data_IF_632165670417
#
_entry.id   IF_632165670417
#
_cell.length_a   1.000
_cell.length_b   1.000
_cell.length_c   1.000
_cell.angle_alpha   90.00
_cell.angle_beta   90.00
_cell.angle_gamma   90.00
#
_symmetry.space_group_name_H-M   'P 1'
#
loop_
_entity.id
_entity.type
_entity.pdbx_description
1 polymer ?
#
# COMPACT_ATOMS: atom_id res chain seq x y z
N UNK A 1 -7.10 -8.70 8.07
CA UNK A 1 -6.38 -7.52 7.84
C UNK A 1 -6.14 -7.30 6.16
N UNK A 2 -6.04 -6.45 5.82
CA UNK A 2 -6.15 -6.16 4.55
C UNK A 2 -4.36 -5.86 4.21
N UNK A 3 -4.30 -5.77 3.02
CA UNK A 3 -3.01 -5.91 2.86
C UNK A 3 -2.20 -4.41 3.33
N UNK A 4 -2.84 -3.49 2.91
CA UNK A 4 -2.13 -2.34 3.37
C UNK A 4 -2.13 -2.21 4.72
N UNK A 5 -3.28 -2.56 5.57
CA UNK A 5 -2.66 -2.62 7.08
C UNK A 5 -1.85 -3.48 7.40
N UNK A 6 -1.42 -4.84 7.04
CA UNK A 6 -0.57 -5.26 6.84
C UNK A 6 1.34 -5.05 6.74
N UNK A 7 0.97 -3.89 5.59
CA UNK A 7 2.56 -3.38 5.02
C UNK A 7 2.40 -2.29 6.22
N UNK A 8 1.36 -1.32 6.62
CA UNK A 8 1.76 -0.45 7.44
C UNK A 8 2.33 -0.79 8.95
N UNK A 9 1.70 -2.23 9.08
CA UNK A 9 2.08 -2.39 10.75
C UNK A 9 3.72 -2.61 10.32
N UNK A 10 3.68 -3.91 9.13
CA UNK A 10 5.62 -4.19 9.04
C UNK A 10 6.30 -2.79 9.16
N UNK A 11 6.23 -1.48 8.57
CA UNK A 11 6.84 -0.17 8.64
C UNK A 11 6.94 0.23 9.50
N UNK A 12 5.77 0.12 10.22
CA UNK A 12 5.74 0.94 11.73
C UNK A 12 6.45 0.31 12.32
N UNK A 13 6.52 -1.15 12.71
CA UNK A 13 7.48 -2.12 13.26
C UNK A 13 8.77 -1.77 12.92
N UNK A 14 9.05 -1.84 11.87
CA UNK A 14 10.14 -1.64 11.41
C UNK A 14 11.36 -0.05 11.54
N UNK A 15 10.35 0.63 12.27
CA UNK A 15 10.80 2.17 12.23
C UNK A 15 11.28 3.19 10.85
N UNK A 16 10.18 2.42 10.07
CA UNK A 16 10.59 3.10 8.57
C UNK A 16 10.04 4.18 8.10
N UNK A 17 10.77 5.42 8.08
CA UNK A 17 10.85 6.83 8.06
C UNK A 17 10.19 7.48 7.53
N UNK A 18 9.85 6.98 6.38
CA UNK A 18 8.49 6.99 5.64
C UNK A 18 6.98 6.40 5.50
N UNK A 19 7.44 5.70 6.58
CA UNK A 19 5.41 4.92 6.85
C UNK A 19 4.43 5.70 6.86
N UNK A 20 4.80 7.05 7.38
CA UNK A 20 3.42 7.83 7.31
C UNK A 20 3.41 8.73 5.92
N UNK A 21 3.98 8.97 4.91
CA UNK A 21 3.93 9.04 3.73
C UNK A 21 2.94 7.88 2.82
N UNK A 22 3.85 6.61 3.54
CA UNK A 22 3.69 5.33 2.50
C UNK A 22 1.85 5.24 2.70
N UNK A 23 1.65 5.43 3.96
CA UNK A 23 0.03 5.13 4.22
C UNK A 23 -0.97 6.16 3.79
N UNK A 24 -0.41 7.36 3.70
CA UNK A 24 -1.24 8.65 2.54
C UNK A 24 -0.79 7.72 1.61
N UNK A 25 -0.18 7.44 0.53
CA UNK A 25 -0.56 7.00 -0.77
C UNK A 25 -1.77 6.10 -0.76
N UNK A 26 -1.17 4.82 0.57
CA UNK A 26 -2.74 4.36 0.44
C UNK A 26 -4.28 4.92 0.75
N UNK A 27 -4.15 5.66 1.83
CA UNK A 27 -5.52 6.31 2.00
C UNK A 27 -6.51 7.50 0.93
N UNK A 28 -5.10 8.13 -0.09
CA UNK A 28 -5.62 8.69 -1.35
C UNK A 28 -5.94 7.56 -2.40
N UNK A 29 -5.55 6.59 -2.83
CA UNK A 29 -5.95 5.64 -3.45
C UNK A 29 -7.35 4.57 -3.24
N UNK A 30 -7.51 4.29 -1.98
CA UNK A 30 -8.61 4.14 -1.67
C UNK A 30 -10.05 5.02 -1.53
N UNK A 31 -9.74 6.48 -1.22
CA UNK A 31 -10.47 7.27 -1.87
C UNK A 31 -10.75 7.64 -2.89
N UNK A 32 -9.84 7.75 -3.74
CA UNK A 32 -10.29 7.51 -5.67
C UNK A 32 -10.51 6.29 -5.79
N UNK A 33 -10.46 5.03 -5.31
CA UNK A 33 -11.23 3.76 -5.78
C UNK A 33 -12.30 4.27 -5.48
N UNK A 34 -12.68 4.41 -4.23
CA UNK A 34 -14.38 4.78 -4.01
C UNK A 34 -15.38 5.53 -4.57
N UNK A 35 -14.27 6.63 -5.25
CA UNK A 35 -15.45 7.76 -6.12
C UNK A 35 -15.68 6.87 -7.44
N UNK A 36 -14.95 6.01 -7.98
CA UNK A 36 -15.40 4.25 -8.62
C UNK A 36 -16.47 3.77 -8.39
N UNK A 37 -16.42 3.47 -7.58
CA UNK A 37 -18.05 2.38 -6.79
C UNK A 37 -18.67 3.58 -6.89
N UNK A 38 -18.93 4.63 -6.06
CA UNK A 38 -20.34 5.37 -5.88
C UNK A 38 -20.36 5.69 -7.54
N UNK A 39 -19.43 6.48 -8.19
CA UNK A 39 -20.22 6.15 -9.66
C UNK A 39 -20.94 5.02 -10.29
N UNK A 40 -20.37 3.75 -10.09
CA UNK A 40 -21.14 2.45 -10.52
C UNK A 40 -22.10 2.00 -9.88
N UNK A 41 -22.47 2.97 -8.49
CA UNK A 41 -23.54 2.51 -7.67
C UNK A 41 -24.81 3.09 -8.47
N UNK A 42 -24.48 4.36 -8.92
CA UNK A 42 -25.20 5.01 -9.94
C UNK A 42 -25.78 4.76 -10.85
N UNK A 43 -25.02 3.91 -11.49
CA UNK A 43 -25.09 3.80 -12.61
C UNK A 43 -24.13 3.80 -14.00
N UNK A 44 -23.22 4.20 -14.15
CA UNK A 44 -21.90 4.78 -14.63
C UNK A 44 -21.56 3.20 -15.63
N UNK A 45 -21.20 3.27 -16.59
CA UNK A 45 -20.22 2.22 -17.02
C UNK A 45 -18.81 3.12 -16.38
N UNK A 46 -18.00 2.27 -15.38
CA UNK A 46 -16.40 3.00 -15.44
C UNK A 46 -15.97 2.13 -15.43
N UNK A 47 -15.89 0.79 -15.77
CA UNK A 47 -15.40 -0.99 -15.90
C UNK A 47 -13.67 -0.51 -16.63
N UNK A 48 -13.85 -0.01 -17.50
CA UNK A 48 -12.58 0.40 -18.25
C UNK A 48 -11.39 1.64 -17.83
N UNK A 49 -12.02 2.63 -16.73
CA UNK A 49 -11.52 3.67 -16.25
C UNK A 49 -10.88 3.18 -14.90
N UNK A 50 -11.34 1.87 -14.38
CA UNK A 50 -11.41 1.84 -13.19
C UNK A 50 -10.31 0.22 -13.44
N UNK A 51 -9.95 -0.06 -14.14
CA UNK A 51 -9.46 -1.61 -14.67
C UNK A 51 -7.47 -0.61 -15.34
N UNK A 52 -8.03 0.44 -15.73
CA UNK A 52 -6.80 1.32 -16.32
C UNK A 52 -6.20 1.88 -14.92
N UNK A 53 -6.81 2.73 -13.67
CA UNK A 53 -6.57 3.20 -12.65
C UNK A 53 -5.72 2.24 -11.59
N UNK A 54 -6.24 1.07 -11.67
CA UNK A 54 -5.93 -0.37 -10.67
C UNK A 54 -4.27 -0.66 -10.76
N UNK A 55 -4.52 -1.19 -12.43
CA UNK A 55 -3.38 -1.72 -13.25
C UNK A 55 -2.10 -0.90 -12.84
N UNK A 56 -2.05 0.85 -13.33
CA UNK A 56 -1.60 1.38 -13.02
C UNK A 56 -0.70 1.72 -11.91
N UNK A 57 -1.78 1.98 -10.85
CA UNK A 57 -1.47 2.40 -9.32
C UNK A 57 -0.43 1.36 -9.12
N UNK A 58 -1.36 -0.26 -8.96
CA UNK A 58 -0.43 -1.36 -8.25
C UNK A 58 0.96 -1.67 -9.25
N UNK A 59 1.11 -1.60 -10.30
CA UNK A 59 2.39 -1.79 -10.92
C UNK A 59 3.41 -0.56 -10.59
N UNK A 60 3.22 0.91 -10.30
CA UNK A 60 3.84 1.60 -9.78
C UNK A 60 4.29 1.60 -8.40
N UNK A 61 3.41 1.08 -7.77
CA UNK A 61 3.19 1.32 -6.03
C UNK A 61 4.12 0.11 -5.78
N UNK A 62 4.08 -0.75 -6.34
CA UNK A 62 4.89 -2.15 -6.09
C UNK A 62 6.71 -1.80 -6.38
N UNK A 63 6.56 -1.12 -7.15
CA UNK A 63 7.94 -0.83 -7.97
C UNK A 63 8.46 -0.01 -7.27
N UNK A 64 7.94 1.22 -6.97
CA UNK A 64 8.44 2.08 -6.02
C UNK A 64 8.14 2.54 -4.38
N UNK A 65 7.57 2.62 -4.20
CA UNK A 65 7.17 2.92 -2.47
C UNK A 65 7.51 1.48 -2.39
N UNK A 66 7.08 0.01 -2.75
CA UNK A 66 6.94 -0.83 -2.10
C UNK A 66 8.65 -1.02 -1.95
N UNK A 67 8.82 -1.29 -2.81
CA UNK A 67 10.78 -1.42 -2.61
C UNK A 67 11.40 -0.52 -1.96
N UNK A 68 11.10 0.81 -1.65
CA UNK A 68 11.85 1.56 -0.54
C UNK A 68 11.90 1.03 0.86
N UNK A 69 10.63 0.50 1.39
CA UNK A 69 10.26 -0.11 2.79
C UNK A 69 11.49 -1.44 3.11
N UNK A 70 11.48 -2.32 2.07
CA UNK A 70 12.18 -3.87 2.18
C UNK A 70 13.12 -4.00 2.91
N UNK A 71 14.41 -2.67 2.76
CA UNK A 71 15.54 -2.72 3.74
C UNK A 71 15.54 -2.43 5.06
N UNK A 72 14.36 -1.63 4.99
CA UNK A 72 14.00 -1.29 7.00
C UNK A 72 13.65 -2.90 7.60
N UNK A 73 12.73 -3.30 6.88
CA UNK A 73 11.82 -4.44 7.22
C UNK A 73 12.43 -5.57 7.51
N UNK A 74 13.57 -5.80 6.34
CA UNK A 74 14.21 -7.41 6.42
C UNK A 74 15.15 -6.81 7.34
N UNK A 75 15.48 -5.70 7.75
CA UNK A 75 16.95 -5.59 9.04
C UNK A 75 16.01 -5.58 10.32
N UNK A 76 15.18 -5.27 10.47
CA UNK A 76 14.10 -5.24 11.21
C UNK A 76 13.90 -7.28 12.05
N UNK A 77 13.64 -7.62 11.35
CA UNK A 77 13.35 -9.05 10.93
C UNK A 77 14.29 -9.79 11.29
N UNK A 78 15.51 -9.26 10.81
CA UNK A 78 17.09 -10.23 11.15
C UNK A 78 17.23 -9.97 12.80
N UNK A 79 17.32 -8.89 13.00
CA UNK A 79 17.03 -8.23 14.11
C UNK A 79 16.09 -9.05 15.49
N UNK A 80 15.14 -9.53 15.38
CA UNK A 80 14.16 -10.25 16.11
C UNK A 80 14.36 -11.48 15.80
N UNK A 81 15.12 -12.35 14.90
CA UNK A 81 15.71 -13.42 14.73
C UNK A 81 16.88 -13.71 15.70
N UNK A 82 17.84 -12.62 15.56
CA UNK A 82 18.73 -12.70 16.42
C UNK A 82 18.86 -12.88 17.60
N UNK A 83 18.08 -11.84 18.01
CA UNK A 83 17.56 -11.31 19.95
C UNK A 83 16.95 -12.75 20.11
N UNK A 84 16.20 -13.85 19.47
CA UNK A 84 15.07 -14.52 20.18
C UNK A 84 16.50 -16.22 20.18
N UNK A 85 17.61 -16.02 20.00
CA UNK A 85 18.56 -17.22 20.59
C UNK A 85 19.44 -17.11 21.16
#
# INVERSE_FOLDING_TARGET
>A
ISHFAFEESLQEEAGYAYSKPHKKVHELFVRRVNEYVERHRLGDDVGAELDKLLSTWLVNHIKRDDADYVGAVKANMIGIIAEKK
#
